data_IF_793071163799
#
_entry.id   IF_793071163799
#
_cell.length_a   1.000
_cell.length_b   1.000
_cell.length_c   1.000
_cell.angle_alpha   90.00
_cell.angle_beta   90.00
_cell.angle_gamma   90.00
#
_symmetry.space_group_name_H-M   'P 1'
#
loop_
_entity.id
_entity.type
_entity.pdbx_description
1 polymer ?
#
# COMPACT_ATOMS: atom_id res chain seq x y z
N UNK A 1 24.01 7.19 -53.98
CA UNK A 1 24.17 7.86 -52.64
C UNK A 1 23.40 8.08 -51.60
N UNK A 2 23.79 6.86 -50.86
CA UNK A 2 22.82 6.24 -49.45
C UNK A 2 22.13 7.68 -49.43
N UNK A 3 21.38 8.07 -48.85
CA UNK A 3 21.25 8.62 -47.59
C UNK A 3 20.64 7.59 -46.57
N UNK A 4 21.84 8.15 -45.29
CA UNK A 4 21.50 7.18 -44.53
C UNK A 4 19.93 7.03 -44.09
N UNK A 5 18.95 6.39 -44.05
CA UNK A 5 17.92 6.37 -43.31
C UNK A 5 18.22 6.24 -41.78
N UNK A 6 18.29 7.45 -41.39
CA UNK A 6 17.87 7.52 -39.83
C UNK A 6 17.17 6.72 -39.50
N UNK A 7 17.03 5.29 -39.16
CA UNK A 7 15.87 4.50 -38.76
C UNK A 7 16.13 5.03 -37.15
N UNK A 8 15.41 6.30 -36.99
CA UNK A 8 14.74 6.63 -35.64
C UNK A 8 13.19 5.91 -35.21
N UNK A 9 13.15 5.00 -35.34
CA UNK A 9 12.52 4.01 -35.17
C UNK A 9 12.78 3.69 -33.64
N UNK A 10 12.12 3.72 -32.62
CA UNK A 10 12.04 3.32 -31.48
C UNK A 10 12.51 1.94 -31.74
N UNK A 11 13.19 0.77 -30.88
CA UNK A 11 13.33 -0.36 -30.64
C UNK A 11 11.98 -0.86 -30.15
N UNK A 12 11.70 -1.80 -30.44
CA UNK A 12 10.52 -2.67 -29.42
C UNK A 12 10.70 -2.54 -28.24
N UNK A 13 11.68 -2.51 -27.60
CA UNK A 13 12.11 -2.71 -25.99
C UNK A 13 11.51 -1.56 -25.42
N UNK A 14 11.92 0.27 -26.57
CA UNK A 14 11.85 0.94 -26.05
C UNK A 14 10.33 1.24 -26.08
N UNK A 15 9.62 0.89 -27.18
CA UNK A 15 7.90 1.28 -27.05
C UNK A 15 7.52 0.63 -26.22
N UNK A 16 7.64 -0.60 -25.40
CA UNK A 16 7.24 -1.33 -24.41
C UNK A 16 7.49 -0.55 -23.26
N UNK A 17 8.54 -0.04 -22.96
CA UNK A 17 8.44 0.59 -21.94
C UNK A 17 7.92 1.82 -21.44
N UNK A 18 7.93 2.72 -22.70
CA UNK A 18 6.93 4.06 -22.92
C UNK A 18 5.42 3.23 -22.83
N UNK A 19 4.47 2.42 -23.30
CA UNK A 19 3.70 1.66 -23.02
C UNK A 19 3.44 1.51 -21.93
N UNK A 20 4.18 1.08 -21.07
CA UNK A 20 4.12 0.06 -19.74
C UNK A 20 3.69 1.36 -18.71
N UNK A 21 4.83 2.44 -18.83
CA UNK A 21 5.02 3.95 -18.45
C UNK A 21 3.11 4.69 -18.17
N UNK A 22 2.68 4.45 -19.53
CA UNK A 22 1.48 5.37 -19.76
C UNK A 22 0.57 4.35 -18.73
N UNK A 23 0.45 3.30 -19.15
CA UNK A 23 -0.11 2.13 -18.32
C UNK A 23 0.07 2.40 -17.33
N UNK A 24 0.86 2.43 -16.34
CA UNK A 24 1.17 2.45 -14.97
C UNK A 24 0.31 3.79 -14.58
N UNK A 25 1.45 5.09 -15.17
CA UNK A 25 0.48 6.55 -15.13
C UNK A 25 -1.15 6.16 -14.90
N UNK A 26 -1.99 5.62 -15.93
CA UNK A 26 -3.42 5.96 -16.23
C UNK A 26 -4.08 4.79 -15.27
N UNK A 27 -3.54 3.90 -14.24
CA UNK A 27 -3.72 3.02 -13.29
C UNK A 27 -3.45 3.37 -12.28
N UNK A 28 -2.41 4.67 -12.06
CA UNK A 28 -2.08 5.59 -10.99
C UNK A 28 -3.22 6.54 -10.95
N UNK A 29 -3.58 7.08 -11.95
CA UNK A 29 -4.55 8.36 -12.01
C UNK A 29 -6.49 8.08 -11.70
N UNK A 30 -6.33 6.30 -12.00
CA UNK A 30 -7.75 6.28 -11.80
C UNK A 30 -7.73 5.52 -10.49
N UNK A 31 -6.82 5.51 -9.81
CA UNK A 31 -7.05 4.92 -8.40
C UNK A 31 -7.25 6.19 -7.34
N UNK A 32 -6.19 7.46 -8.16
CA UNK A 32 -6.49 8.18 -7.21
C UNK A 32 -7.80 8.95 -7.28
N UNK A 33 -8.41 8.57 -8.93
CA UNK A 33 -9.87 9.28 -9.08
C UNK A 33 -11.00 8.73 -7.74
N UNK A 34 -10.82 7.26 -8.26
CA UNK A 34 -11.59 5.99 -6.85
C UNK A 34 -11.44 6.17 -5.76
N UNK A 35 -10.27 6.61 -4.97
CA UNK A 35 -10.03 7.31 -3.64
C UNK A 35 -11.03 8.84 -3.75
N UNK A 36 -10.26 9.77 -4.62
CA UNK A 36 -11.36 11.07 -3.81
C UNK A 36 -12.95 11.18 -4.62
N UNK A 37 -13.35 10.14 -5.17
CA UNK A 37 -14.60 9.94 -5.55
C UNK A 37 -15.38 9.44 -3.87
N UNK A 38 -14.38 8.29 -3.50
CA UNK A 38 -14.82 7.96 -2.23
C UNK A 38 -14.85 8.48 -1.14
N UNK A 39 -13.74 9.53 -0.83
CA UNK A 39 -13.68 10.06 0.32
C UNK A 39 -13.85 11.59 0.13
N UNK A 40 -13.50 12.05 1.03
CA UNK A 40 -13.25 13.63 1.06
C UNK A 40 -11.47 13.73 0.74
N UNK A 41 -11.25 14.33 -0.35
CA UNK A 41 -9.66 15.13 -0.54
C UNK A 41 -9.15 15.81 1.27
N UNK A 42 -10.31 16.25 1.63
CA UNK A 42 -9.48 17.27 2.60
C UNK A 42 -9.31 16.57 3.93
N UNK A 43 -10.59 15.83 3.93
CA UNK A 43 -9.97 14.79 5.34
C UNK A 43 -9.32 13.77 5.21
N UNK A 44 -8.92 13.35 3.77
CA UNK A 44 -7.64 12.46 3.93
C UNK A 44 -5.96 13.31 4.18
N UNK A 45 -6.35 14.39 3.89
CA UNK A 45 -4.99 15.58 3.72
C UNK A 45 -5.02 15.39 5.45
N UNK A 46 -6.11 15.80 5.83
CA UNK A 46 -6.13 15.96 7.68
C UNK A 46 -5.99 14.48 8.07
N UNK A 47 -5.74 13.29 8.05
CA UNK A 47 -5.44 11.99 8.16
C UNK A 47 -3.83 12.34 7.98
N UNK A 48 -3.54 12.44 7.09
CA UNK A 48 -2.03 12.29 6.73
C UNK A 48 -1.49 13.04 7.45
N UNK A 49 -1.70 14.12 7.99
CA UNK A 49 -0.90 15.00 8.97
C UNK A 49 -0.83 14.05 10.76
N UNK A 50 -1.76 13.52 11.06
CA UNK A 50 -1.76 13.11 12.15
C UNK A 50 -0.39 11.62 13.04
N UNK A 51 -0.20 12.18 13.74
CA UNK A 51 1.00 11.38 13.91
C UNK A 51 0.54 10.22 14.28
N UNK A 52 1.11 8.52 13.77
CA UNK A 52 0.56 7.49 13.81
C UNK A 52 0.67 6.79 15.33
N UNK A 53 2.05 7.97 15.95
CA UNK A 53 2.64 7.03 17.06
C UNK A 53 1.74 7.94 18.54
N UNK A 54 1.39 9.31 18.30
CA UNK A 54 0.18 9.53 19.45
C UNK A 54 -1.13 9.19 19.05
N UNK A 55 -1.40 8.28 17.90
CA UNK A 55 -2.75 7.67 17.91
C UNK A 55 -2.88 6.31 18.20
N UNK A 56 -1.66 5.68 18.06
CA UNK A 56 -1.23 4.32 18.99
C UNK A 56 -1.66 4.43 20.11
N UNK A 57 -0.55 5.27 20.60
CA UNK A 57 -0.44 5.33 22.33
C UNK A 57 -1.54 5.73 23.14
N UNK A 58 -2.51 6.80 22.47
CA UNK A 58 -3.94 7.21 22.78
C UNK A 58 -4.89 5.90 22.51
N UNK A 59 -4.56 5.29 21.82
CA UNK A 59 -5.79 4.27 21.53
C UNK A 59 -7.23 4.52 20.36
N UNK A 60 -6.21 5.75 19.63
CA UNK A 60 -7.76 6.57 18.76
C UNK A 60 -8.34 5.69 17.78
N UNK A 61 -9.31 6.02 17.26
CA UNK A 61 -10.01 5.47 16.51
C UNK A 61 -9.70 5.97 14.91
N UNK A 62 -9.08 6.46 15.37
CA UNK A 62 -8.39 7.27 13.53
C UNK A 62 -6.89 6.43 13.74
N UNK A 63 -6.49 5.67 14.35
CA UNK A 63 -5.50 4.75 13.47
C UNK A 63 -5.79 4.49 12.63
N UNK A 64 -6.52 3.18 11.97
CA UNK A 64 -6.86 2.42 11.25
C UNK A 64 -7.16 3.65 10.00
N UNK A 65 -8.08 4.92 10.03
CA UNK A 65 -8.10 5.80 8.88
C UNK A 65 -6.87 6.50 8.40
N UNK A 66 -6.20 6.62 9.34
CA UNK A 66 -4.81 7.49 9.27
C UNK A 66 -3.73 6.64 8.74
N UNK A 67 -3.74 5.32 8.88
CA UNK A 67 -3.29 4.46 7.95
C UNK A 67 -3.59 4.36 6.49
N UNK A 68 -4.65 4.28 6.29
CA UNK A 68 -5.60 4.24 5.04
C UNK A 68 -5.53 5.45 4.42
N UNK A 69 -5.27 6.55 4.77
CA UNK A 69 -4.70 7.40 3.99
C UNK A 69 -3.32 7.99 3.33
N UNK A 70 -2.74 6.54 3.80
CA UNK A 70 -1.25 6.52 3.22
C UNK A 70 -1.14 5.88 2.28
N UNK A 71 -1.73 4.71 2.08
CA UNK A 71 -1.77 4.24 1.16
C UNK A 71 -2.26 4.37 -0.22
N UNK A 72 -1.19 4.17 -1.15
CA UNK A 72 -1.56 4.44 -2.83
C UNK A 72 -2.41 3.99 -3.41
N UNK A 73 -2.38 3.52 -4.80
CA UNK A 73 -2.89 2.61 -5.71
C UNK A 73 -3.92 1.35 -4.51
N UNK A 74 -3.16 0.52 -4.08
CA UNK A 74 -3.82 -0.38 -3.24
C UNK A 74 -5.12 0.07 -2.18
N UNK A 75 -5.32 1.23 -2.23
CA UNK A 75 -5.92 1.66 -1.54
C UNK A 75 -7.11 1.70 -2.76
N UNK A 76 -7.39 1.83 -3.36
CA UNK A 76 -8.41 1.63 -4.50
C UNK A 76 -8.88 0.63 -4.43
N UNK A 77 -8.48 -0.73 -4.32
CA UNK A 77 -8.45 -2.41 -4.46
C UNK A 77 -9.17 -2.55 -3.30
N UNK A 78 -8.56 -2.04 -2.28
CA UNK A 78 -9.43 -2.43 -0.65
C UNK A 78 -10.67 -1.76 -0.87
N UNK A 79 -11.13 -0.24 -0.70
CA UNK A 79 -12.04 -0.14 -1.01
C UNK A 79 -12.81 -0.65 -2.21
N UNK A 80 -12.19 -1.05 -3.40
CA UNK A 80 -13.31 -1.36 -4.28
C UNK A 80 -13.51 -3.11 -4.63
N UNK A 81 -13.10 -3.74 -3.25
CA UNK A 81 -13.90 -5.11 -2.28
C UNK A 81 -14.92 -5.15 -1.05
N UNK A 82 -14.92 -3.93 -0.88
CA UNK A 82 -15.99 -3.51 0.70
C UNK A 82 -14.72 -3.58 1.94
N UNK A 83 -13.39 -3.96 1.50
CA UNK A 83 -12.80 -4.14 2.65
C UNK A 83 -11.90 -2.98 3.34
N UNK A 84 -10.79 -3.43 4.04
CA UNK A 84 -10.40 -2.11 4.94
C UNK A 84 -9.58 -2.98 6.04
N UNK A 85 -8.17 -2.22 5.81
CA UNK A 85 -7.10 -2.46 7.51
C UNK A 85 -7.98 -3.10 8.46
N UNK A 86 -7.39 -3.77 9.21
CA UNK A 86 -7.65 -4.35 10.79
C UNK A 86 -6.57 -4.03 11.51
N UNK A 87 -6.19 -3.16 12.85
CA UNK A 87 -4.97 -3.04 13.48
C UNK A 87 -5.06 -4.16 14.11
N UNK A 88 -4.54 -5.24 14.28
CA UNK A 88 -4.18 -6.66 15.38
C UNK A 88 -3.44 -5.84 16.45
N UNK A 89 -2.44 -5.42 16.31
CA UNK A 89 -1.51 -5.10 17.26
C UNK A 89 -0.93 -4.00 16.52
N UNK A 90 -0.67 -3.06 17.87
CA UNK A 90 0.23 -1.88 17.18
C UNK A 90 1.20 -1.31 18.73
N UNK A 91 2.54 -1.25 18.61
CA UNK A 91 3.44 -1.39 18.96
C UNK A 91 4.23 -0.26 19.12
N UNK A 92 4.59 0.83 20.27
CA UNK A 92 5.19 1.98 19.73
C UNK A 92 6.63 1.44 20.36
N UNK A 93 8.00 1.94 19.67
CA UNK A 93 9.19 1.46 19.82
C UNK A 93 9.95 2.18 19.98
N UNK A 94 11.14 2.83 20.56
CA UNK A 94 11.79 3.91 20.64
C UNK A 94 13.23 3.46 19.71
N UNK A 95 13.64 4.42 18.94
CA UNK A 95 14.72 4.36 17.98
C UNK A 95 16.14 4.31 18.77
N UNK A 96 17.05 4.08 18.36
CA UNK A 96 18.20 4.38 18.79
C UNK A 96 18.51 6.22 18.14
N UNK A 97 17.67 7.05 17.44
CA UNK A 97 17.94 8.25 17.34
C UNK A 97 16.91 9.02 18.40
N UNK A 98 16.61 8.52 19.53
CA UNK A 98 15.44 9.04 20.46
C UNK A 98 14.15 9.19 20.12
N UNK A 99 13.63 9.02 18.42
CA UNK A 99 12.54 9.08 18.25
C UNK A 99 11.72 7.76 18.32
N UNK A 100 10.43 7.84 18.21
CA UNK A 100 9.56 6.52 18.63
C UNK A 100 8.91 6.20 17.28
N UNK A 101 8.75 4.90 16.90
CA UNK A 101 8.19 4.89 15.70
C UNK A 101 6.94 3.42 16.22
N UNK A 102 5.86 3.13 15.29
CA UNK A 102 5.28 2.01 15.06
C UNK A 102 5.66 0.80 14.95
N UNK A 103 5.70 -0.23 15.35
CA UNK A 103 5.34 -1.81 14.67
C UNK A 103 4.37 -2.42 14.24
N UNK A 104 3.69 -2.31 13.84
CA UNK A 104 2.36 -3.05 13.27
C UNK A 104 2.04 -4.28 12.96
N UNK A 105 0.92 -5.31 13.64
CA UNK A 105 0.77 -6.27 12.94
C UNK A 105 -0.83 -6.21 12.36
N UNK A 106 -1.19 -6.35 11.20
CA UNK A 106 -2.39 -6.11 10.37
C UNK A 106 -3.12 -7.41 9.97
N UNK A 107 -3.83 -7.28 9.63
CA UNK A 107 -5.48 -7.98 9.09
C UNK A 107 -5.92 -7.42 7.71
N UNK A 108 -6.72 -8.47 7.18
CA UNK A 108 -7.18 -7.51 6.53
C UNK A 108 -9.16 -8.14 6.43
N UNK A 109 -10.36 -7.02 6.39
CA UNK A 109 -11.52 -7.38 7.14
C UNK A 109 -12.44 -8.49 5.74
N UNK A 110 -13.33 -9.18 6.18
CA UNK A 110 -14.25 -9.48 5.38
C UNK A 110 -14.09 -10.21 3.99
N UNK A 111 -14.60 -9.28 3.07
CA UNK A 111 -14.40 -9.44 1.76
C UNK A 111 -12.53 -9.85 0.75
N UNK A 112 -11.76 -8.44 1.67
CA UNK A 112 -10.70 -8.41 1.02
C UNK A 112 -9.83 -10.15 1.04
N UNK A 113 -10.39 -11.20 2.04
CA UNK A 113 -9.84 -11.86 3.02
C UNK A 113 -10.22 -12.88 1.51
N UNK A 114 -11.70 -13.14 1.47
CA UNK A 114 -12.37 -14.04 0.80
C UNK A 114 -12.08 -13.64 -0.39
N UNK A 115 -11.81 -12.36 -1.20
CA UNK A 115 -11.70 -12.50 -2.48
C UNK A 115 -9.91 -12.53 -3.59
N UNK A 116 -9.25 -12.64 -1.71
CA UNK A 116 -7.78 -13.07 -2.13
C UNK A 116 -7.26 -12.12 -2.30
N UNK A 117 -6.92 -11.68 -0.98
CA UNK A 117 -5.60 -10.31 -1.43
C UNK A 117 -4.53 -10.86 -1.41
N UNK A 118 -4.41 -10.86 -2.98
CA UNK A 118 -2.91 -11.47 -3.71
C UNK A 118 -1.40 -10.91 -2.51
N UNK A 119 -0.56 -11.73 -2.76
CA UNK A 119 0.56 -11.46 -2.61
C UNK A 119 1.08 -9.98 -2.51
N UNK A 120 1.25 -9.93 -4.01
CA UNK A 120 1.45 -7.88 -4.23
C UNK A 120 0.52 -7.16 -3.64
N UNK A 121 -0.63 -7.56 -3.19
CA UNK A 121 -1.66 -6.41 -2.41
C UNK A 121 -1.32 -6.15 -1.49
N UNK A 122 -0.84 -7.34 -0.71
CA UNK A 122 -0.18 -7.04 0.83
C UNK A 122 1.22 -6.75 1.23
N UNK A 123 2.35 -7.04 -0.53
CA UNK A 123 3.33 -6.32 -0.75
C UNK A 123 3.34 -4.33 -0.53
N UNK A 124 2.29 -4.06 -1.20
CA UNK A 124 1.80 -2.58 -1.30
C UNK A 124 1.37 -2.25 -0.27
N UNK A 125 0.27 -3.08 0.44
CA UNK A 125 0.11 -2.34 1.82
C UNK A 125 1.54 -1.81 2.79
N UNK A 126 2.38 -2.72 2.60
CA UNK A 126 3.50 -3.08 3.45
C UNK A 126 4.35 -1.99 3.23
N UNK A 127 4.61 -1.94 1.77
CA UNK A 127 5.79 -0.67 1.45
C UNK A 127 5.19 0.82 1.68
N UNK A 128 3.48 0.49 1.46
CA UNK A 128 3.41 1.85 1.54
C UNK A 128 3.16 2.80 2.96
N UNK A 129 3.15 1.64 3.86
CA UNK A 129 3.12 2.16 5.48
C UNK A 129 4.62 2.07 5.86
N UNK A 130 5.53 1.57 5.40
CA UNK A 130 7.02 1.86 5.93
C UNK A 130 7.66 3.05 5.02
N UNK A 131 6.69 3.50 4.06
CA UNK A 131 7.29 5.17 3.60
C UNK A 131 7.22 5.93 4.40
N UNK A 132 6.30 6.19 5.22
CA UNK A 132 6.20 7.35 7.00
C UNK A 132 7.01 6.35 8.07
N UNK A 133 7.98 7.34 8.22
CA UNK A 133 9.41 7.85 9.12
C UNK A 133 8.58 7.26 10.01
N UNK A 134 7.43 7.10 11.10
CA UNK A 134 6.40 6.79 12.04
C UNK A 134 6.40 5.15 12.29
N UNK A 135 6.54 4.53 10.91
CA UNK A 135 6.49 3.00 10.56
C UNK A 135 7.88 2.69 10.24
N UNK A 136 8.39 1.61 11.17
CA UNK A 136 9.57 0.73 11.54
C UNK A 136 9.12 -0.99 10.98
N UNK A 137 7.98 -0.94 11.06
CA UNK A 137 7.56 -2.77 10.93
C UNK A 137 6.04 -2.98 10.79
N UNK A 138 6.07 -3.68 9.77
CA UNK A 138 4.70 -3.96 9.16
C UNK A 138 4.53 -5.70 9.06
N UNK A 139 3.54 -6.43 9.35
CA UNK A 139 3.86 -7.70 9.13
C UNK A 139 2.00 -7.97 9.04
N UNK A 140 1.85 -8.62 8.63
CA UNK A 140 0.14 -9.91 8.56
C UNK A 140 -0.12 -10.57 9.71
N UNK A 141 -1.13 -10.88 10.01
CA UNK A 141 -1.76 -12.10 10.89
C UNK A 141 -1.16 -13.63 10.77
N UNK A 142 -1.09 -14.12 11.29
CA UNK A 142 -0.84 -15.60 11.35
C UNK A 142 -2.18 -16.11 10.73
N UNK A 143 -3.25 -15.98 11.16
CA UNK A 143 -4.31 -16.45 11.24
C UNK A 143 -4.96 -15.75 9.27
N UNK A 144 -4.36 -14.60 8.87
CA UNK A 144 -4.62 -14.07 7.36
C UNK A 144 -3.75 -14.94 6.43
N UNK A 145 -2.42 -15.30 6.70
CA UNK A 145 -1.30 -16.66 6.16
C UNK A 145 -1.98 -17.63 5.98
N UNK A 146 -3.10 -17.99 6.50
CA UNK A 146 -3.37 -19.54 6.32
C UNK A 146 -4.89 -19.74 5.50
N UNK A 147 -4.82 -18.74 4.90
CA UNK A 147 -5.56 -18.32 3.72
C UNK A 147 -5.07 -18.41 2.56
N UNK A 148 -3.80 -18.52 2.35
CA UNK A 148 -2.82 -18.87 1.48
C UNK A 148 -2.47 -20.11 1.41
N UNK A 149 -2.02 -20.73 -0.10
CA UNK A 149 -1.47 -21.57 -0.61
C UNK A 149 -0.04 -21.39 0.28
N UNK A 150 0.59 -22.97 0.53
CA UNK A 150 1.97 -22.89 0.82
C UNK A 150 2.80 -22.15 -0.43
N UNK A 151 2.64 -21.98 -1.46
CA UNK A 151 3.35 -20.99 -1.85
C UNK A 151 3.45 -19.67 -1.70
N UNK A 152 2.22 -18.93 -1.65
CA UNK A 152 1.37 -18.13 -1.53
C UNK A 152 2.14 -17.49 0.04
N UNK A 153 2.01 -18.15 1.15
CA UNK A 153 2.79 -18.10 1.82
C UNK A 153 4.56 -18.18 2.06
N UNK A 154 4.92 -18.77 1.26
CA UNK A 154 6.27 -18.77 1.43
C UNK A 154 6.50 -16.90 0.82
N UNK A 155 5.65 -16.51 -0.52
CA UNK A 155 6.22 -15.64 -0.92
C UNK A 155 5.93 -13.90 -0.01
N UNK A 156 4.61 -13.95 1.04
CA UNK A 156 4.38 -13.63 1.93
C UNK A 156 5.83 -13.54 3.02
N UNK A 157 6.30 -14.55 3.55
CA UNK A 157 7.01 -14.42 4.64
C UNK A 157 8.55 -14.57 4.44
N UNK A 158 8.63 -14.42 3.33
CA UNK A 158 10.17 -13.52 2.39
C UNK A 158 10.06 -12.13 2.14
N UNK A 159 9.02 -12.00 2.32
CA UNK A 159 9.01 -10.44 1.79
C UNK A 159 8.04 -9.49 3.00
#
# INVERSE_FOLDING_TARGET
MNVGEDDSNPTSDSLEEAYRAQTEAAMLKESQRRVSEAHDPIEIARLEKLSLVELAESDDLNLVPALMARLGPVRAALDGHGGGLVVTEAVVEEMHSGSSALSLILDLDGACVSCGAAPGTLRGIQDDLLMDAEVVSVRFSVAMLEWFDDLQRDFVLKH
#
